data_IF_595808194041
#
_entry.id   IF_595808194041
#
_cell.length_a   1.000
_cell.length_b   1.000
_cell.length_c   1.000
_cell.angle_alpha   90.00
_cell.angle_beta   90.00
_cell.angle_gamma   90.00
#
_symmetry.space_group_name_H-M   'P 1'
#
loop_
_entity.id
_entity.type
_entity.pdbx_description
1 polymer ?
#
# COMPACT_ATOMS: atom_id res chain seq x y z
N UNK A 1 1.66 -1.44 -22.60
CA UNK A 1 1.94 -1.22 -21.41
C UNK A 1 2.71 0.43 -21.24
N UNK A 2 2.81 1.05 -19.99
CA UNK A 2 2.67 1.98 -19.68
C UNK A 2 4.38 2.44 -20.48
N UNK A 3 4.69 3.78 -20.06
CA UNK A 3 6.24 3.90 -20.60
C UNK A 3 7.03 3.32 -19.49
N UNK A 4 6.72 3.55 -17.97
CA UNK A 4 7.18 3.20 -16.62
C UNK A 4 7.19 1.75 -15.94
N UNK A 5 6.18 0.87 -17.20
CA UNK A 5 6.14 -0.24 -16.64
C UNK A 5 6.91 -1.52 -17.73
N UNK A 6 7.14 -0.36 -18.66
CA UNK A 6 7.81 -1.12 -20.01
C UNK A 6 9.63 -0.72 -19.95
N UNK A 7 10.04 0.21 -18.85
CA UNK A 7 11.25 0.57 -18.56
C UNK A 7 11.46 -0.46 -17.63
N UNK A 8 10.67 -0.69 -16.69
CA UNK A 8 11.02 -1.89 -15.48
C UNK A 8 10.80 -3.05 -16.17
N UNK A 9 10.32 -3.28 -16.94
CA UNK A 9 10.77 -4.68 -17.54
C UNK A 9 11.65 -4.99 -18.40
N UNK A 10 12.39 -4.08 -19.06
CA UNK A 10 13.67 -3.99 -19.99
C UNK A 10 15.05 -3.80 -18.72
N UNK A 11 14.48 -3.60 -17.40
CA UNK A 11 15.83 -3.63 -16.49
C UNK A 11 15.66 -4.95 -15.68
N UNK A 12 14.61 -5.59 -15.64
CA UNK A 12 14.43 -6.84 -15.04
C UNK A 12 15.01 -7.73 -16.15
N UNK A 13 14.62 -7.71 -17.14
CA UNK A 13 15.24 -8.32 -18.28
C UNK A 13 16.66 -8.69 -18.51
N UNK A 14 17.59 -7.60 -18.23
CA UNK A 14 18.93 -7.69 -18.17
C UNK A 14 19.76 -8.05 -16.84
N UNK A 15 18.40 -8.65 -15.60
CA UNK A 15 19.13 -9.07 -14.49
C UNK A 15 19.40 -10.38 -14.35
N UNK A 16 20.38 -11.04 -13.76
CA UNK A 16 20.10 -12.96 -13.50
C UNK A 16 19.37 -13.40 -12.78
N UNK A 17 18.98 -14.65 -13.75
CA UNK A 17 17.66 -15.14 -13.39
C UNK A 17 16.72 -15.54 -12.19
N UNK A 18 17.97 -15.54 -11.17
CA UNK A 18 17.63 -15.33 -9.55
C UNK A 18 17.02 -14.37 -9.41
N UNK A 19 17.75 -12.97 -9.56
CA UNK A 19 17.10 -12.31 -9.54
C UNK A 19 16.17 -11.60 -9.96
N UNK A 20 15.60 -12.30 -11.27
CA UNK A 20 14.34 -12.05 -11.99
C UNK A 20 13.30 -12.57 -11.20
N UNK A 21 13.21 -13.78 -11.02
CA UNK A 21 12.42 -14.59 -10.46
C UNK A 21 11.88 -14.30 -8.84
N UNK A 22 13.08 -13.14 -8.23
CA UNK A 22 13.22 -13.23 -6.61
C UNK A 22 12.27 -11.76 -6.93
N UNK A 23 12.40 -10.81 -7.62
CA UNK A 23 11.68 -9.76 -8.13
C UNK A 23 10.24 -9.82 -8.30
N UNK A 24 10.32 -10.88 -9.95
CA UNK A 24 8.72 -11.16 -10.43
C UNK A 24 7.98 -11.82 -8.98
N UNK A 25 8.35 -12.37 -8.23
CA UNK A 25 7.75 -13.14 -7.08
C UNK A 25 6.84 -11.83 -6.17
N UNK A 26 8.09 -11.10 -5.82
CA UNK A 26 8.11 -9.79 -5.21
C UNK A 26 6.51 -8.92 -5.65
N UNK A 27 6.92 -8.31 -7.16
CA UNK A 27 5.69 -7.49 -7.75
C UNK A 27 4.27 -8.72 -7.65
N UNK A 28 4.42 -9.85 -8.16
CA UNK A 28 3.04 -10.94 -8.26
C UNK A 28 2.67 -10.57 -6.71
N UNK A 29 2.93 -10.92 -5.87
CA UNK A 29 2.53 -10.44 -4.34
C UNK A 29 1.94 -9.10 -3.81
N UNK A 30 2.93 -8.12 -4.06
CA UNK A 30 2.05 -6.57 -4.01
C UNK A 30 0.69 -6.78 -4.55
N UNK A 31 0.88 -7.24 -6.04
CA UNK A 31 -0.29 -7.12 -6.86
C UNK A 31 -1.91 -7.68 -6.17
N UNK A 32 -0.93 -8.99 -5.72
CA UNK A 32 -2.40 -9.71 -5.04
C UNK A 32 -2.71 -9.43 -4.07
N UNK A 33 -1.81 -8.13 -2.92
CA UNK A 33 -2.18 -7.60 -1.95
C UNK A 33 -3.16 -6.23 -2.05
N UNK A 34 -2.52 -5.73 -3.33
CA UNK A 34 -3.60 -3.81 -3.40
C UNK A 34 -4.94 -4.76 -3.67
N UNK A 35 -4.96 -6.07 -4.75
CA UNK A 35 -6.28 -6.42 -5.15
C UNK A 35 -7.10 -6.57 -3.89
N UNK A 36 -6.73 -7.40 -2.67
CA UNK A 36 -6.96 -7.88 -1.65
C UNK A 36 -7.56 -6.80 -0.93
N UNK A 37 -6.43 -5.59 -0.84
CA UNK A 37 -6.64 -4.36 0.07
C UNK A 37 -7.97 -3.43 -0.38
N UNK A 38 -7.61 -3.39 -1.50
CA UNK A 38 -9.12 -2.96 -2.85
C UNK A 38 -10.14 -3.04 -2.34
N UNK A 39 -10.35 -4.58 -2.29
CA UNK A 39 -11.61 -5.64 -2.03
C UNK A 39 -11.72 -5.09 -0.54
N UNK A 40 -11.30 -5.53 0.08
CA UNK A 40 -11.30 -4.72 1.65
C UNK A 40 -11.79 -3.78 2.38
N UNK A 41 -11.19 -2.61 1.20
CA UNK A 41 -11.48 -1.13 1.66
C UNK A 41 -12.89 -0.99 1.14
N UNK A 42 -13.31 -1.17 -0.25
CA UNK A 42 -14.34 -1.26 -0.54
C UNK A 42 -15.78 -1.76 0.00
N UNK A 43 -15.64 -3.30 0.53
CA UNK A 43 -16.39 -3.49 1.37
C UNK A 43 -16.74 -3.10 2.59
N UNK A 44 -15.85 -2.55 2.90
CA UNK A 44 -15.62 -1.75 4.63
C UNK A 44 -15.85 -0.44 4.74
N UNK A 45 -16.09 0.42 3.22
CA UNK A 45 -16.22 1.70 3.56
C UNK A 45 -17.40 2.81 4.06
N UNK A 46 -18.48 2.49 4.84
CA UNK A 46 -18.84 2.98 5.83
C UNK A 46 -18.24 3.00 7.25
N UNK A 47 -18.00 2.13 7.52
CA UNK A 47 -17.28 1.77 8.60
C UNK A 47 -15.77 2.26 9.01
N UNK A 48 -15.18 2.44 7.85
CA UNK A 48 -13.60 3.41 7.69
C UNK A 48 -14.64 4.59 7.49
N UNK A 49 -15.45 5.24 7.09
CA UNK A 49 -16.03 6.66 6.70
C UNK A 49 -16.22 6.96 8.60
N UNK A 50 -16.68 6.18 9.18
CA UNK A 50 -16.84 6.37 10.28
C UNK A 50 -16.12 6.30 11.56
N UNK A 51 -14.58 5.99 11.27
CA UNK A 51 -13.87 5.72 12.15
C UNK A 51 -12.84 7.03 11.77
N UNK A 52 -12.67 7.52 10.82
CA UNK A 52 -11.69 9.01 9.84
C UNK A 52 -13.01 10.00 10.86
N UNK A 53 -14.02 9.88 10.63
CA UNK A 53 -14.74 10.81 11.41
C UNK A 53 -14.87 10.79 12.93
N UNK A 54 -14.96 9.78 13.39
CA UNK A 54 -14.46 10.00 14.69
C UNK A 54 -12.98 10.68 14.95
N UNK A 55 -11.81 9.99 14.60
CA UNK A 55 -10.63 10.65 14.22
C UNK A 55 -10.33 12.19 14.42
N UNK A 56 -11.23 12.21 12.99
CA UNK A 56 -10.81 14.05 12.68
C UNK A 56 -11.52 14.74 14.21
N UNK A 57 -12.50 14.33 14.19
CA UNK A 57 -13.54 14.67 15.36
C UNK A 57 -12.67 15.25 16.86
N UNK A 58 -11.82 13.80 17.22
CA UNK A 58 -10.81 14.41 18.49
C UNK A 58 -9.91 15.11 17.84
N UNK A 59 -9.36 14.91 17.09
CA UNK A 59 -8.25 15.86 16.27
C UNK A 59 -8.33 17.64 16.33
N UNK A 60 -9.79 17.46 16.14
CA UNK A 60 -9.83 19.28 16.11
C UNK A 60 -10.61 19.52 17.42
N UNK A 61 -10.59 18.43 18.37
CA UNK A 61 -10.89 19.05 20.02
C UNK A 61 -9.17 18.85 20.60
N UNK A 62 -8.57 18.89 20.03
CA UNK A 62 -6.99 18.31 20.43
C UNK A 62 -7.11 16.97 21.67
N UNK A 63 -7.67 15.94 21.48
CA UNK A 63 -7.78 14.95 21.99
C UNK A 63 -7.06 13.68 21.27
N UNK A 64 -6.50 13.71 20.58
CA UNK A 64 -5.48 12.80 19.57
C UNK A 64 -4.09 13.23 20.54
N UNK A 65 -3.19 11.77 20.96
CA UNK A 65 -1.99 12.28 21.28
C UNK A 65 -1.16 12.03 20.24
N UNK A 66 0.01 12.81 20.47
CA UNK A 66 1.28 13.28 19.81
C UNK A 66 2.08 11.82 19.10
N UNK A 67 2.40 11.40 17.71
CA UNK A 67 3.19 10.69 17.71
C UNK A 67 4.56 10.85 17.98
N UNK A 68 5.01 9.97 18.93
CA UNK A 68 6.25 9.96 19.36
C UNK A 68 7.05 8.86 18.68
N UNK A 69 7.82 9.61 17.69
CA UNK A 69 8.52 8.89 16.47
C UNK A 69 9.49 7.39 17.21
N UNK A 70 9.85 7.96 18.53
CA UNK A 70 10.81 6.96 19.01
C UNK A 70 10.24 5.93 20.07
N UNK A 71 9.32 6.08 19.52
CA UNK A 71 8.20 4.93 20.04
C UNK A 71 7.43 3.84 19.46
N UNK A 72 7.62 4.26 18.05
CA UNK A 72 6.79 3.17 17.27
C UNK A 72 7.61 1.53 16.46
#
# INVERSE_FOLDING_TARGET
MTKTLQEAIERLQQMPEDRQDLLARLVLHEIDEDEKWAKSTAANVDKLRGLIGEVLQADSRGECEPLDPDRL
#
